data_IF_834222776217
#
_entry.id   IF_834222776217
#
_cell.length_a   1.000
_cell.length_b   1.000
_cell.length_c   1.000
_cell.angle_alpha   90.00
_cell.angle_beta   90.00
_cell.angle_gamma   90.00
#
_symmetry.space_group_name_H-M   'P 1'
#
loop_
_entity.id
_entity.type
_entity.pdbx_description
1 polymer ?
#
# COMPACT_ATOMS: atom_id res chain seq x y z
N UNK A 1 -13.23 -1.16 -17.97
CA UNK A 1 -12.73 0.01 -18.40
C UNK A 1 -12.17 1.02 -17.77
N UNK A 2 -11.18 1.72 -18.01
CA UNK A 2 -10.77 2.74 -16.98
C UNK A 2 -11.42 4.01 -17.72
N UNK A 3 -11.71 4.74 -16.34
CA UNK A 3 -12.29 5.96 -16.72
C UNK A 3 -11.63 7.66 -17.06
N UNK A 4 -11.94 8.27 -17.75
CA UNK A 4 -11.16 9.59 -18.11
C UNK A 4 -10.90 10.34 -17.22
N UNK A 5 -11.46 10.19 -16.05
CA UNK A 5 -10.74 10.73 -14.59
C UNK A 5 -9.65 10.18 -14.23
N UNK A 6 -9.86 9.07 -14.41
CA UNK A 6 -8.19 7.58 -13.54
C UNK A 6 -7.42 7.81 -14.50
N UNK A 7 -7.39 8.17 -15.99
CA UNK A 7 -6.12 8.28 -16.73
C UNK A 7 -5.56 9.62 -16.78
N UNK A 8 -6.61 10.46 -16.31
CA UNK A 8 -6.17 12.07 -15.96
C UNK A 8 -5.27 12.07 -15.01
N UNK A 9 -6.07 11.32 -13.40
CA UNK A 9 -5.44 11.33 -12.14
C UNK A 9 -3.71 10.70 -12.26
N UNK A 10 -3.68 9.95 -13.01
CA UNK A 10 -2.10 9.50 -13.14
C UNK A 10 -1.23 10.11 -14.38
N UNK A 11 -2.13 10.91 -15.45
CA UNK A 11 -1.40 12.17 -16.09
C UNK A 11 -1.11 13.68 -15.20
N UNK A 12 -1.91 13.65 -14.64
CA UNK A 12 -1.86 14.72 -13.92
C UNK A 12 -1.67 14.95 -12.26
N UNK A 13 -0.29 14.92 -11.67
CA UNK A 13 0.02 14.39 -10.54
C UNK A 13 -1.16 15.53 -9.14
N UNK A 14 -1.38 16.27 -9.40
CA UNK A 14 -2.29 17.65 -8.97
C UNK A 14 -3.54 17.16 -8.45
N UNK A 15 -4.33 16.35 -9.82
CA UNK A 15 -5.08 15.53 -9.64
C UNK A 15 -5.22 14.55 -8.86
N UNK A 16 -4.52 13.97 -8.89
CA UNK A 16 -4.22 12.96 -7.86
C UNK A 16 -3.98 13.13 -6.26
N UNK A 17 -3.09 13.93 -6.26
CA UNK A 17 -2.96 14.04 -4.92
C UNK A 17 -4.18 15.09 -4.31
N UNK A 18 -4.95 15.84 -5.15
CA UNK A 18 -6.14 16.24 -4.37
C UNK A 18 -7.63 15.30 -4.16
N UNK A 19 -7.31 13.84 -4.80
CA UNK A 19 -8.07 12.90 -4.64
C UNK A 19 -7.88 12.27 -3.84
N UNK A 20 -7.04 11.88 -3.49
CA UNK A 20 -6.01 11.23 -2.31
C UNK A 20 -5.61 11.93 -0.91
N UNK A 21 -6.13 13.09 -1.18
CA UNK A 21 -5.86 14.31 -0.05
C UNK A 21 -7.32 14.61 0.45
N UNK A 22 -8.44 14.64 -0.64
CA UNK A 22 -9.90 14.30 -0.14
C UNK A 22 -9.92 13.14 0.64
N UNK A 23 -9.85 11.82 0.09
CA UNK A 23 -9.70 10.46 1.00
C UNK A 23 -8.93 10.41 2.37
N UNK A 24 -8.06 10.98 2.48
CA UNK A 24 -7.12 11.32 3.62
C UNK A 24 -7.89 12.39 4.84
N UNK A 25 -9.08 12.81 4.88
CA UNK A 25 -9.29 14.01 5.35
C UNK A 25 -10.29 12.62 6.19
N UNK A 26 -11.42 11.61 5.80
CA UNK A 26 -11.78 10.92 6.38
C UNK A 26 -10.46 9.91 7.86
N UNK A 27 -10.04 10.52 7.85
CA UNK A 27 -9.05 9.63 8.45
C UNK A 27 -8.34 10.46 9.37
N UNK A 28 -8.41 11.96 9.28
CA UNK A 28 -7.56 13.23 9.75
C UNK A 28 -6.64 13.60 9.24
N UNK A 29 -6.42 13.47 8.04
CA UNK A 29 -5.51 13.98 7.07
C UNK A 29 -4.49 12.96 6.39
N UNK A 30 -3.87 13.51 5.31
CA UNK A 30 -3.13 12.84 4.76
C UNK A 30 -1.39 12.37 5.77
N UNK A 31 -0.99 13.28 6.60
CA UNK A 31 -0.16 12.45 7.24
C UNK A 31 -0.62 11.45 8.33
N UNK A 32 -1.05 11.77 8.82
CA UNK A 32 -2.21 10.64 9.91
C UNK A 32 -2.15 9.50 8.52
N UNK A 33 -2.79 9.41 7.70
CA UNK A 33 -3.35 7.92 6.89
C UNK A 33 -2.08 7.26 6.21
N UNK A 34 -0.97 8.52 6.38
CA UNK A 34 0.48 7.39 6.00
C UNK A 34 0.95 6.92 7.10
N UNK A 35 0.47 7.36 8.23
CA UNK A 35 1.16 6.29 9.02
C UNK A 35 0.38 5.37 10.02
N UNK A 36 -0.97 5.14 9.64
CA UNK A 36 -1.77 4.77 10.39
C UNK A 36 -1.36 2.95 10.31
N UNK A 37 -1.09 2.48 9.44
CA UNK A 37 -0.47 1.08 9.09
C UNK A 37 0.96 0.70 9.85
N UNK A 38 2.23 2.23 10.39
CA UNK A 38 3.08 2.16 11.51
C UNK A 38 2.86 2.66 12.77
N UNK A 39 1.54 2.19 12.95
CA UNK A 39 1.53 2.61 14.39
C UNK A 39 1.33 1.18 15.50
N UNK A 40 2.17 1.43 16.40
CA UNK A 40 2.16 0.43 17.39
C UNK A 40 3.84 -0.48 17.13
N UNK A 41 4.63 -0.11 15.79
CA UNK A 41 5.15 -0.39 15.23
C UNK A 41 7.05 0.36 16.03
N UNK A 42 7.92 -0.76 16.77
CA UNK A 42 9.13 0.00 16.50
C UNK A 42 9.98 -0.32 15.63
N UNK A 43 10.38 0.72 14.91
CA UNK A 43 11.25 0.99 13.96
C UNK A 43 12.33 1.37 13.93
N UNK A 44 13.32 0.95 13.99
CA UNK A 44 14.79 1.21 13.98
C UNK A 44 15.50 1.90 13.23
N UNK A 45 16.30 2.86 13.64
CA UNK A 45 17.08 3.97 12.20
C UNK A 45 17.77 2.56 11.07
N UNK A 46 18.65 1.35 11.59
CA UNK A 46 19.09 0.67 10.86
C UNK A 46 17.57 -1.19 10.48
N UNK A 47 16.49 -0.86 10.69
CA UNK A 47 15.40 -1.40 10.04
C UNK A 47 15.42 -1.28 8.71
N UNK A 48 15.43 -2.35 7.84
CA UNK A 48 15.40 -2.78 6.33
C UNK A 48 14.50 -2.84 5.94
N UNK A 49 13.67 -1.85 5.71
CA UNK A 49 12.27 -1.08 5.16
C UNK A 49 11.95 -1.52 2.97
N UNK A 50 11.33 -2.23 2.85
CA UNK A 50 10.69 -2.11 1.62
C UNK A 50 9.17 -1.51 1.62
N UNK A 51 9.35 -0.15 0.75
CA UNK A 51 8.01 0.50 0.14
C UNK A 51 7.32 -0.17 -1.03
N UNK A 52 6.66 -1.23 -0.78
CA UNK A 52 6.29 -1.65 -2.25
C UNK A 52 4.80 -1.00 -3.00
N UNK A 53 5.10 -0.84 -4.36
CA UNK A 53 4.12 -0.03 -5.26
C UNK A 53 4.43 1.62 -4.37
N UNK A 54 5.71 2.15 -4.11
CA UNK A 54 5.99 3.10 -3.46
C UNK A 54 5.66 4.35 -4.35
N UNK A 55 5.47 4.70 -5.54
CA UNK A 55 4.39 5.32 -6.98
C UNK A 55 6.02 6.54 -6.56
N UNK A 56 5.36 7.91 -6.36
CA UNK A 56 5.75 9.17 -6.59
C UNK A 56 6.56 9.17 -4.86
N UNK A 57 6.52 8.52 -3.98
CA UNK A 57 7.86 8.20 -2.74
C UNK A 57 6.35 9.04 -1.40
N UNK A 58 5.06 9.14 -1.40
CA UNK A 58 4.51 9.79 -0.53
C UNK A 58 4.68 8.92 0.91
N UNK A 59 4.49 7.11 0.76
CA UNK A 59 4.33 6.50 2.13
C UNK A 59 6.22 6.06 2.24
N UNK A 60 7.14 6.03 1.61
CA UNK A 60 8.66 6.13 1.55
C UNK A 60 8.50 7.94 2.05
N UNK A 61 8.72 9.10 2.30
CA UNK A 61 8.41 10.26 2.58
C UNK A 61 8.34 10.21 4.44
N UNK A 62 7.71 9.54 4.89
CA UNK A 62 7.32 8.67 6.12
C UNK A 62 8.08 8.20 6.79
N UNK A 63 8.53 6.90 5.95
CA UNK A 63 9.40 5.60 6.64
C UNK A 63 10.89 6.39 6.65
N UNK A 64 11.50 7.34 5.99
CA UNK A 64 12.56 7.54 5.85
C UNK A 64 12.48 8.13 7.08
N UNK A 65 11.66 8.83 7.83
CA UNK A 65 11.75 9.25 9.03
C UNK A 65 12.37 8.25 10.19
N UNK A 66 11.80 7.04 9.98
CA UNK A 66 11.98 6.19 11.14
C UNK A 66 13.44 5.20 10.55
N UNK A 67 14.22 5.20 9.76
CA UNK A 67 14.90 3.86 8.79
C UNK A 67 15.49 4.93 8.07
N UNK A 68 17.25 4.19 7.89
CA UNK A 68 17.83 4.95 7.63
C UNK A 68 18.05 4.35 5.88
N UNK A 69 17.56 2.71 6.01
CA UNK A 69 17.35 1.66 5.31
C UNK A 69 16.12 1.53 4.07
N UNK A 70 15.35 2.76 3.41
CA UNK A 70 14.35 2.75 2.43
C UNK A 70 14.80 2.25 1.65
N UNK A 71 14.25 1.43 0.91
CA UNK A 71 13.95 1.07 -0.98
C UNK A 71 12.42 0.96 -1.07
N UNK A 72 12.14 1.27 -2.04
CA UNK A 72 11.02 2.40 -2.82
C UNK A 72 11.28 0.81 -4.12
N UNK A 73 10.08 0.25 -4.09
CA UNK A 73 10.19 -0.50 -5.65
C UNK A 73 8.34 -0.05 -6.53
N UNK A 74 8.91 -0.11 -7.46
CA UNK A 74 7.75 0.24 -8.85
C UNK A 74 8.20 0.05 -9.90
N UNK A 75 6.85 -0.58 -10.46
CA UNK A 75 7.01 -0.95 -11.87
C UNK A 75 7.29 0.29 -12.87
N UNK A 76 6.74 1.50 -12.45
CA UNK A 76 6.58 2.91 -13.17
C UNK A 76 8.22 3.57 -13.25
N UNK A 77 8.95 3.67 -14.59
CA UNK A 77 10.14 4.50 -13.99
C UNK A 77 9.63 6.33 -14.01
N UNK A 78 8.28 6.37 -14.65
CA UNK A 78 8.34 7.43 -13.78
C UNK A 78 7.42 8.34 -12.41
N UNK A 79 6.93 7.12 -12.16
CA UNK A 79 6.32 7.15 -10.82
C UNK A 79 8.29 7.29 -9.62
N UNK A 80 9.16 6.20 -10.16
CA UNK A 80 10.20 5.87 -9.74
C UNK A 80 11.49 7.60 -9.92
N UNK A 81 11.49 8.30 -11.03
CA UNK A 81 11.74 9.51 -10.95
C UNK A 81 11.14 10.82 -10.29
N UNK A 82 10.03 10.54 -9.97
CA UNK A 82 9.20 11.08 -9.20
C UNK A 82 9.69 11.25 -7.84
N UNK A 83 9.58 9.99 -6.93
CA UNK A 83 10.11 9.62 -5.84
C UNK A 83 11.48 9.98 -5.54
N UNK A 84 12.58 9.14 -6.27
CA UNK A 84 13.64 10.28 -6.10
C UNK A 84 14.07 11.26 -5.98
N UNK A 85 13.16 12.57 -6.96
CA UNK A 85 13.41 13.92 -6.29
C UNK A 85 12.68 14.26 -5.47
N UNK A 86 11.65 13.38 -4.89
CA UNK A 86 10.82 14.04 -3.25
C UNK A 86 11.37 13.49 -2.70
N UNK A 87 12.05 12.23 -2.33
CA UNK A 87 12.79 11.51 -1.62
C UNK A 87 14.37 11.26 -1.74
N UNK A 88 14.99 11.50 -2.13
CA UNK A 88 16.12 11.12 -2.21
C UNK A 88 17.38 10.65 -1.34
N UNK A 89 17.21 10.21 -0.09
CA UNK A 89 17.70 9.78 0.87
C UNK A 89 17.26 7.88 0.56
N UNK A 90 15.91 7.74 0.19
CA UNK A 90 15.52 6.55 -0.06
C UNK A 90 16.08 6.02 -1.49
N UNK A 91 16.75 4.76 -1.23
CA UNK A 91 17.00 3.71 -2.50
C UNK A 91 15.89 3.17 -3.37
N UNK A 92 15.58 3.22 -5.00
CA UNK A 92 14.95 2.83 -5.66
C UNK A 92 14.97 1.89 -6.88
N UNK A 93 14.21 0.74 -6.82
CA UNK A 93 14.13 -0.35 -7.84
C UNK A 93 13.23 -0.29 -8.36
N UNK A 94 12.86 -0.63 -9.68
CA UNK A 94 12.24 -0.70 -11.13
C UNK A 94 12.11 -1.75 -11.41
N UNK A 95 11.14 -2.64 -10.76
CA UNK A 95 10.35 -4.24 -10.86
C UNK A 95 8.90 -4.02 -10.95
N UNK A 96 8.19 -5.46 -11.43
CA UNK A 96 6.89 -5.87 -10.77
C UNK A 96 7.24 -6.39 -9.59
N UNK A 97 6.04 -6.54 -9.03
CA UNK A 97 5.65 -6.53 -7.65
C UNK A 97 5.63 -7.80 -7.75
N UNK A 98 5.18 -8.74 -8.40
CA UNK A 98 4.95 -10.24 -8.63
C UNK A 98 6.30 -10.78 -8.59
N UNK A 99 7.17 -10.36 -8.80
CA UNK A 99 8.88 -10.88 -9.18
C UNK A 99 9.71 -9.77 -8.69
N UNK A 100 10.07 -9.46 -7.37
CA UNK A 100 11.27 -8.86 -6.42
C UNK A 100 12.46 -9.16 -7.17
N UNK A 101 13.04 -8.25 -7.17
CA UNK A 101 14.77 -8.39 -7.55
C UNK A 101 15.18 -8.67 -6.13
N UNK A 102 14.88 -9.00 -5.00
CA UNK A 102 15.61 -9.20 -3.76
C UNK A 102 15.82 -10.63 -3.47
N UNK A 103 16.88 -10.70 -2.81
CA UNK A 103 17.00 -12.53 -2.03
C UNK A 103 15.41 -12.36 -1.14
N UNK A 104 15.83 -13.41 -0.66
CA UNK A 104 14.83 -14.08 0.42
C UNK A 104 15.39 -13.46 1.51
N UNK A 105 14.36 -13.40 2.24
CA UNK A 105 14.92 -12.62 4.43
C UNK A 105 15.74 -11.30 3.94
N UNK A 106 15.54 -10.41 3.03
CA UNK A 106 16.21 -9.32 2.82
C UNK A 106 15.56 -7.88 3.93
N UNK A 107 13.88 -7.91 4.25
CA UNK A 107 13.40 -6.84 4.84
C UNK A 107 13.26 -7.85 6.01
N UNK A 108 13.31 -6.39 7.15
CA UNK A 108 12.52 -6.58 8.49
C UNK A 108 11.08 -6.08 8.32
N UNK A 109 10.86 -4.81 7.34
CA UNK A 109 9.37 -4.68 7.37
C UNK A 109 9.07 -4.18 5.76
N UNK A 110 7.80 -4.89 4.97
CA UNK A 110 7.65 -4.49 3.81
C UNK A 110 6.26 -3.72 3.91
N UNK A 111 6.02 -2.36 3.44
CA UNK A 111 4.84 -1.64 3.58
C UNK A 111 4.25 -1.73 1.93
N UNK A 112 3.02 -1.18 2.43
CA UNK A 112 2.26 -0.96 0.74
C UNK A 112 0.97 -0.14 1.27
N UNK A 113 0.80 1.15 0.42
CA UNK A 113 -0.07 2.36 0.81
C UNK A 113 -0.63 2.64 -0.60
N UNK A 114 -2.35 1.95 -0.84
CA UNK A 114 -3.14 2.07 -1.81
C UNK A 114 -2.56 1.94 -3.14
N UNK A 115 -2.13 0.28 -3.02
CA UNK A 115 -1.88 -0.50 -4.48
C UNK A 115 -2.20 -1.65 -4.51
N UNK A 116 -3.15 -2.50 -3.64
CA UNK A 116 -3.14 -3.88 -4.11
C UNK A 116 -4.62 -4.06 -4.48
N UNK A 117 -5.62 -3.07 -4.29
CA UNK A 117 -6.77 -2.69 -5.34
C UNK A 117 -7.00 -2.24 -6.97
N UNK A 118 -5.65 -2.04 -7.18
CA UNK A 118 -5.00 -2.23 -8.48
C UNK A 118 -4.15 -3.21 -9.37
N UNK A 119 -4.48 -4.79 -8.47
CA UNK A 119 -4.17 -5.67 -8.94
C UNK A 119 -5.11 -6.93 -8.92
N UNK A 120 -4.81 -7.69 -9.86
CA UNK A 120 -5.99 -9.01 -10.10
C UNK A 120 -5.66 -9.87 -9.12
N UNK A 121 -6.39 -10.95 -8.78
CA UNK A 121 -6.57 -11.71 -7.63
C UNK A 121 -5.13 -12.82 -7.66
N UNK A 122 -4.98 -12.57 -9.24
CA UNK A 122 -3.74 -13.44 -8.99
C UNK A 122 -2.75 -12.86 -9.07
N UNK A 123 -2.50 -11.77 -9.79
CA UNK A 123 -1.37 -10.65 -8.98
C UNK A 123 -1.32 -10.77 -7.78
N UNK A 124 -2.02 -10.31 -6.51
CA UNK A 124 -2.08 -10.48 -5.45
C UNK A 124 -1.67 -11.19 -4.56
N UNK A 125 -2.15 -12.56 -5.19
CA UNK A 125 -1.40 -13.56 -4.55
C UNK A 125 0.09 -14.00 -4.62
N UNK A 126 0.37 -13.68 -6.21
CA UNK A 126 1.84 -13.72 -6.25
C UNK A 126 2.60 -12.64 -5.66
N UNK A 127 2.34 -11.40 -5.03
CA UNK A 127 2.62 -10.57 -4.90
C UNK A 127 3.21 -10.78 -3.01
N UNK A 128 1.99 -11.15 -2.57
CA UNK A 128 2.31 -11.47 -1.32
C UNK A 128 2.84 -12.79 -0.89
N UNK A 129 3.03 -13.33 -1.71
CA UNK A 129 3.99 -14.69 -1.47
C UNK A 129 5.06 -13.91 -1.98
N UNK A 130 5.61 -13.20 -2.74
CA UNK A 130 6.64 -12.29 -3.02
C UNK A 130 7.53 -11.41 -1.40
N UNK A 131 6.42 -11.32 -0.80
CA UNK A 131 6.78 -10.23 -0.04
C UNK A 131 6.51 -11.07 1.61
N UNK A 132 6.03 -12.67 1.48
CA UNK A 132 6.30 -13.84 2.51
C UNK A 132 8.18 -14.00 2.00
N UNK A 133 8.66 -13.85 0.58
CA UNK A 133 9.59 -14.42 0.77
C UNK A 133 10.87 -13.51 0.75
N UNK A 134 10.58 -12.57 0.59
CA UNK A 134 11.51 -10.88 0.96
C UNK A 134 11.58 -10.87 2.56
N UNK A 135 10.52 -11.26 3.23
CA UNK A 135 10.35 -10.99 4.91
C UNK A 135 11.34 -11.45 5.60
N UNK A 136 12.07 -11.08 6.48
CA UNK A 136 12.91 -11.60 7.11
C UNK A 136 12.25 -12.72 8.07
N UNK A 137 12.35 -13.70 8.70
CA UNK A 137 11.53 -14.27 9.69
C UNK A 137 11.05 -13.56 11.22
N UNK A 138 10.55 -13.77 11.07
CA UNK A 138 9.67 -12.14 12.10
C UNK A 138 9.66 -11.14 11.73
N UNK A 139 9.95 -10.86 10.50
CA UNK A 139 9.72 -9.43 10.02
C UNK A 139 8.01 -9.69 9.60
N UNK A 140 7.18 -7.88 9.90
CA UNK A 140 6.25 -7.49 9.72
C UNK A 140 5.99 -6.52 8.09
N UNK A 141 5.17 -7.24 7.73
CA UNK A 141 4.34 -6.71 6.45
C UNK A 141 2.81 -5.70 7.09
N UNK A 142 2.60 -4.85 6.27
CA UNK A 142 1.81 -3.76 6.71
C UNK A 142 1.13 -3.30 5.42
N UNK A 143 0.05 -3.14 5.25
CA UNK A 143 -1.18 -2.93 4.50
C UNK A 143 -2.13 -1.50 4.89
N UNK A 144 -2.32 -0.77 3.92
CA UNK A 144 -3.44 0.11 3.88
C UNK A 144 -3.81 -0.03 2.70
N UNK A 145 -5.34 -0.12 2.60
CA UNK A 145 -6.07 -0.24 1.51
C UNK A 145 -7.23 -0.34 1.35
N UNK A 146 -8.59 -0.47 0.38
CA UNK A 146 -9.95 0.02 0.37
C UNK A 146 -10.51 -0.98 0.90
N UNK A 147 -12.02 -1.15 1.52
CA UNK A 147 -12.37 -2.43 2.48
C UNK A 147 -13.74 -2.08 2.21
N UNK A 148 -14.58 -3.23 2.36
CA UNK A 148 -16.05 -3.22 2.48
C UNK A 148 -16.35 -2.32 3.29
N UNK A 149 -17.23 -1.21 3.04
CA UNK A 149 -17.52 -0.55 3.98
C UNK A 149 -18.79 -1.12 4.88
N UNK A 150 -17.96 -1.37 6.61
CA UNK A 150 -19.04 -1.74 7.74
C UNK A 150 -20.18 -1.07 7.83
N UNK A 151 -20.35 0.30 7.89
CA UNK A 151 -21.23 1.70 7.64
C UNK A 151 -22.00 1.67 6.55
N UNK A 152 -23.10 1.41 6.19
CA UNK A 152 -24.15 1.42 5.16
C UNK A 152 -24.00 2.70 4.33
N UNK A 153 -23.84 4.09 5.53
CA UNK A 153 -23.99 5.31 5.33
C UNK A 153 -22.79 5.90 4.00
N UNK A 154 -21.46 5.05 4.29
CA UNK A 154 -20.36 5.70 3.47
C UNK A 154 -20.30 4.50 2.19
N UNK A 155 -21.23 3.54 2.22
CA UNK A 155 -21.67 3.15 0.47
C UNK A 155 -21.66 3.78 -0.86
N UNK A 156 -22.46 4.94 -0.59
CA UNK A 156 -22.51 5.75 -1.97
C UNK A 156 -21.68 6.21 -2.14
N UNK A 157 -20.63 7.05 -1.09
CA UNK A 157 -19.66 7.65 -1.67
C UNK A 157 -18.64 6.82 -1.99
N UNK A 158 -18.27 5.59 -1.32
CA UNK A 158 -17.25 4.56 -1.77
C UNK A 158 -17.33 4.09 -3.43
N UNK A 159 -18.99 4.02 -3.46
CA UNK A 159 -19.57 3.07 -4.56
C UNK A 159 -19.46 4.49 -6.14
N UNK A 160 -19.67 5.69 -5.42
CA UNK A 160 -19.03 7.05 -6.77
C UNK A 160 -17.64 6.68 -7.16
N UNK A 161 -16.92 7.23 -6.16
CA UNK A 161 -15.56 7.28 -5.91
C UNK A 161 -14.76 6.32 -6.88
N UNK A 162 -15.35 4.67 -6.26
CA UNK A 162 -14.52 3.45 -7.31
C UNK A 162 -15.12 3.75 -8.85
N UNK A 163 -16.17 3.93 -9.22
CA UNK A 163 -16.60 4.61 -10.19
C UNK A 163 -16.18 4.87 -11.45
N UNK A 164 -15.72 6.03 -10.38
CA UNK A 164 -15.26 7.49 -11.10
C UNK A 164 -13.53 7.09 -11.63
N UNK A 165 -13.28 6.64 -10.46
CA UNK A 165 -11.35 6.60 -10.49
C UNK A 165 -10.82 5.19 -10.20
N UNK A 166 -11.48 4.06 -9.88
CA UNK A 166 -11.03 2.96 -9.71
C UNK A 166 -11.20 1.89 -11.13
N UNK A 167 -10.65 0.71 -11.09
CA UNK A 167 -10.82 -0.02 -12.01
C UNK A 167 -12.23 -1.47 -11.41
N UNK A 168 -11.91 -2.19 -12.21
CA UNK A 168 -13.10 -3.63 -11.81
C UNK A 168 -11.76 -4.24 -10.82
N UNK A 169 -10.86 -4.27 -10.64
CA UNK A 169 -9.55 -4.77 -9.65
C UNK A 169 -10.27 -4.30 -8.36
N UNK A 170 -9.94 -3.08 -8.30
CA UNK A 170 -10.94 -2.25 -6.73
C UNK A 170 -12.03 -2.49 -6.17
N UNK A 171 -13.46 -3.43 -7.11
CA UNK A 171 -14.56 -3.93 -7.07
C UNK A 171 -14.07 -4.85 -6.03
N UNK A 172 -13.26 -6.04 -6.78
CA UNK A 172 -13.08 -7.56 -6.28
C UNK A 172 -12.22 -7.15 -5.27
N UNK A 173 -11.06 -6.68 -4.62
CA UNK A 173 -10.59 -6.17 -3.51
C UNK A 173 -11.40 -5.65 -2.55
N UNK A 174 -12.55 -4.99 -2.77
CA UNK A 174 -13.68 -5.23 -1.48
C UNK A 174 -13.98 -6.72 -1.26
N UNK A 175 -14.37 -7.27 -2.27
CA UNK A 175 -15.01 -9.06 -1.65
C UNK A 175 -13.81 -9.88 -1.47
N UNK A 176 -12.62 -9.13 -1.09
CA UNK A 176 -11.77 -10.24 -1.22
C UNK A 176 -10.88 -10.47 0.49
N UNK A 177 -11.29 -11.29 0.77
CA UNK A 177 -10.25 -11.86 2.35
C UNK A 177 -8.91 -11.86 2.07
N UNK A 178 -8.84 -10.85 2.43
CA UNK A 178 -7.06 -10.10 2.43
C UNK A 178 -6.30 -10.99 3.85
N UNK A 179 -7.28 -11.12 5.12
CA UNK A 179 -6.82 -11.86 6.65
C UNK A 179 -7.03 -13.06 6.13
N UNK A 180 -7.68 -14.13 5.59
CA UNK A 180 -7.72 -15.14 5.03
C UNK A 180 -6.42 -15.47 4.49
N UNK A 181 -6.40 -14.50 3.54
CA UNK A 181 -5.10 -14.83 2.05
C UNK A 181 -3.75 -14.82 3.03
N UNK A 182 -3.40 -13.68 3.98
CA UNK A 182 -2.33 -13.58 4.24
C UNK A 182 -2.00 -15.48 5.55
N UNK A 183 -2.57 -15.65 5.71
CA UNK A 183 -3.01 -16.69 6.62
C UNK A 183 -2.63 -18.01 5.82
N UNK A 184 -3.30 -17.99 5.02
CA UNK A 184 -2.96 -18.95 4.13
C UNK A 184 -1.46 -19.18 3.61
N UNK A 185 -0.53 -17.99 3.46
CA UNK A 185 0.63 -17.91 2.90
C UNK A 185 1.66 -18.30 4.24
N UNK A 186 1.06 -17.84 5.63
CA UNK A 186 1.60 -18.08 6.52
C UNK A 186 1.99 -17.37 7.38
N UNK A 187 1.21 -15.94 6.95
CA UNK A 187 1.37 -14.95 7.95
C UNK A 187 0.58 -15.55 9.25
N UNK A 188 1.02 -14.23 10.52
CA UNK A 188 -0.03 -14.55 11.73
C UNK A 188 -0.04 -13.28 11.78
N UNK A 189 -1.81 -12.54 11.24
CA UNK A 189 -2.61 -11.52 11.27
C UNK A 189 -2.25 -11.09 12.80
N UNK A 190 -1.77 -9.69 13.02
CA UNK A 190 -1.59 -9.06 14.45
C UNK A 190 -2.83 -8.08 14.91
N UNK A 191 -2.67 -7.00 13.38
CA UNK A 191 -3.41 -6.39 13.66
C UNK A 191 -4.41 -6.37 12.50
N UNK A 192 -6.05 -5.63 12.57
CA UNK A 192 -6.69 -5.90 11.14
C UNK A 192 -7.30 -4.34 12.41
N UNK A 193 -7.52 -3.38 11.48
CA UNK A 193 -8.40 -2.13 11.76
C UNK A 193 -8.85 -1.20 10.54
N UNK A 194 -10.26 -1.07 10.87
CA UNK A 194 -11.31 -0.24 9.82
C UNK A 194 -11.22 1.08 10.20
N UNK A 195 -11.13 1.90 9.07
CA UNK A 195 -11.50 3.43 9.49
C UNK A 195 -12.39 3.62 8.43
N UNK A 196 -12.66 5.27 8.22
CA UNK A 196 -13.67 5.62 7.44
C UNK A 196 -15.07 5.15 7.47
N UNK A 197 -15.91 4.75 8.45
CA UNK A 197 -17.33 4.12 8.30
C UNK A 197 -16.60 2.30 7.78
N UNK A 198 -15.43 1.86 8.14
CA UNK A 198 -14.97 0.51 7.31
C UNK A 198 -14.74 0.75 6.04
N UNK A 199 -14.51 1.75 5.39
CA UNK A 199 -14.27 1.36 3.60
C UNK A 199 -12.55 1.51 3.36
N UNK A 200 -11.84 1.66 4.57
CA UNK A 200 -10.27 1.67 4.55
C UNK A 200 -10.14 0.76 5.71
N UNK A 201 -9.18 -0.61 5.34
CA UNK A 201 -8.60 -1.61 6.09
C UNK A 201 -7.14 -1.21 6.31
N UNK A 202 -6.53 -1.14 7.70
CA UNK A 202 -4.97 -1.24 7.72
C UNK A 202 -4.56 -2.55 8.85
N UNK A 203 -3.79 -3.20 7.71
CA UNK A 203 -3.32 -5.16 8.57
C UNK A 203 -1.93 -4.32 8.72
N UNK A 204 -1.69 -5.21 9.85
CA UNK A 204 0.04 -5.55 9.98
C UNK A 204 0.01 -7.39 10.10
N UNK A 205 0.84 -7.81 9.46
CA UNK A 205 1.15 -9.04 10.01
C UNK A 205 2.48 -9.76 9.84
N UNK A 206 2.54 -10.57 10.38
CA UNK A 206 3.81 -11.10 11.16
C UNK A 206 4.37 -12.32 10.37
N UNK A 207 5.38 -12.30 9.66
CA UNK A 207 6.29 -13.71 9.10
C UNK A 207 6.52 -14.69 10.24
N UNK A 208 5.85 -15.73 10.07
CA UNK A 208 6.32 -16.63 11.22
C UNK A 208 7.18 -17.66 10.82
#
# INVERSE_FOLDING_TARGET
MATILRTWSYQYQWLYDAVSGLAALSVGGEARFRQLALQGLTIHPDTKVLDLCCGSGQATQVLVQYSQNVTGLDASPLSLKRAQQNVPQAQYVEAFAEEMPFPDRSFDLVHTSVAMHEMSSRQLQQILHEVYRVLKPGGIFTLVDFHRPTNPIFWPGVAVFLLLFETETAWQLLDTDLVGLLQQIGFEVKELKLYAGGSLQVIQARKV
#
